data_IF_241380103681
#
_entry.id   IF_241380103681
#
_cell.length_a   1.000
_cell.length_b   1.000
_cell.length_c   1.000
_cell.angle_alpha   90.00
_cell.angle_beta   90.00
_cell.angle_gamma   90.00
#
_symmetry.space_group_name_H-M   'P 1'
#
loop_
_entity.id
_entity.type
_entity.pdbx_description
1 polymer ?
#
# COMPACT_ATOMS: atom_id res chain seq x y z
N UNK A 1 32.17 17.51 -2.26
CA UNK A 1 30.75 17.88 -1.69
C UNK A 1 30.24 18.81 -0.63
N UNK A 2 29.27 19.69 -1.71
CA UNK A 2 29.53 21.02 -1.24
C UNK A 2 28.60 20.38 0.73
N UNK A 3 29.01 21.74 1.96
CA UNK A 3 28.62 21.42 2.62
C UNK A 3 27.28 22.16 3.28
N UNK A 4 26.84 23.08 1.97
CA UNK A 4 25.54 23.58 1.95
C UNK A 4 24.52 22.28 1.32
N UNK A 5 25.06 21.41 0.99
CA UNK A 5 24.05 20.50 0.38
C UNK A 5 23.63 19.20 1.33
N UNK A 6 24.91 18.88 2.46
CA UNK A 6 24.63 18.17 3.38
C UNK A 6 23.56 18.47 4.75
N UNK A 7 23.80 20.15 4.78
CA UNK A 7 23.45 21.14 5.31
C UNK A 7 21.81 20.68 5.12
N UNK A 8 21.41 20.96 3.77
CA UNK A 8 20.24 21.06 3.51
C UNK A 8 19.57 19.45 3.43
N UNK A 9 19.95 18.40 3.19
CA UNK A 9 19.63 17.03 3.21
C UNK A 9 19.13 16.59 4.55
N UNK A 10 20.25 17.19 5.69
CA UNK A 10 19.61 16.83 7.13
C UNK A 10 18.87 17.79 7.51
N UNK A 11 18.56 19.18 6.97
CA UNK A 11 17.66 19.60 7.30
C UNK A 11 15.96 19.28 7.57
N UNK A 12 15.89 18.40 6.09
CA UNK A 12 14.81 18.15 5.39
C UNK A 12 15.06 16.25 5.54
N UNK A 13 15.40 15.74 6.23
CA UNK A 13 15.49 14.37 6.62
C UNK A 13 14.21 13.34 7.08
N UNK A 14 13.21 14.04 7.19
CA UNK A 14 12.10 13.46 7.48
C UNK A 14 11.06 13.55 5.92
N UNK A 15 11.54 14.43 4.94
CA UNK A 15 11.19 14.38 4.01
C UNK A 15 11.36 13.05 2.93
N UNK A 16 12.46 12.42 3.22
CA UNK A 16 13.02 11.49 2.31
C UNK A 16 12.54 9.79 3.05
N UNK A 17 11.94 9.23 2.65
CA UNK A 17 12.17 7.24 2.36
C UNK A 17 13.31 7.17 3.31
N UNK A 18 13.53 6.47 4.47
CA UNK A 18 14.53 5.81 5.04
C UNK A 18 13.98 4.33 5.01
N UNK A 19 15.28 3.75 6.18
CA UNK A 19 14.79 2.27 6.31
C UNK A 19 13.87 2.60 7.66
N UNK A 20 14.08 3.48 8.39
CA UNK A 20 13.20 3.57 9.59
C UNK A 20 11.81 3.88 9.51
N UNK A 21 12.05 4.80 8.08
CA UNK A 21 10.88 5.64 7.88
C UNK A 21 10.33 5.35 6.47
N UNK A 22 10.28 3.72 6.10
CA UNK A 22 10.27 4.01 4.70
C UNK A 22 9.05 4.89 3.65
N UNK A 23 8.08 5.21 4.71
CA UNK A 23 6.69 6.48 4.27
C UNK A 23 7.16 7.31 4.12
N UNK A 24 8.22 7.96 5.02
CA UNK A 24 8.39 9.65 5.16
C UNK A 24 7.21 9.72 5.91
N UNK A 25 6.80 11.74 5.97
CA UNK A 25 6.04 11.93 6.65
C UNK A 25 4.52 12.37 4.81
N UNK A 26 3.78 11.10 5.11
CA UNK A 26 3.21 11.19 4.46
C UNK A 26 1.91 11.30 5.24
N UNK A 27 0.67 12.52 4.89
CA UNK A 27 -0.39 12.72 5.81
C UNK A 27 -1.39 11.60 5.00
N UNK A 28 -1.81 10.67 5.56
CA UNK A 28 -3.00 9.88 5.44
C UNK A 28 -4.59 11.04 4.72
N UNK A 29 -4.43 10.74 3.36
CA UNK A 29 -6.15 11.27 3.31
C UNK A 29 -6.70 10.18 2.97
N UNK A 30 -8.07 10.19 4.31
CA UNK A 30 -9.35 9.10 3.82
C UNK A 30 -10.22 9.82 2.61
N UNK A 31 -10.28 8.56 1.53
CA UNK A 31 -10.85 9.03 0.36
C UNK A 31 -12.50 7.79 1.06
N UNK A 32 -13.70 8.50 0.23
CA UNK A 32 -15.01 8.06 -0.14
C UNK A 32 -14.94 7.71 -1.11
N UNK A 33 -15.39 6.48 -1.25
CA UNK A 33 -15.61 6.20 -3.02
C UNK A 33 -16.84 5.53 -2.62
N UNK A 34 -18.27 6.07 -3.23
CA UNK A 34 -18.87 5.82 -3.43
C UNK A 34 -19.48 5.37 -5.08
N UNK A 35 -20.11 3.93 -5.35
CA UNK A 35 -20.65 3.99 -6.21
C UNK A 35 -21.79 4.35 -7.08
N UNK A 36 -21.41 5.08 -8.53
CA UNK A 36 -22.61 5.16 -8.74
C UNK A 36 -24.05 4.84 -9.21
N UNK A 37 -24.03 3.44 -8.86
CA UNK A 37 -25.17 2.20 -8.90
C UNK A 37 -25.33 1.77 -8.06
N UNK A 38 -26.57 1.29 -7.52
CA UNK A 38 -26.95 0.44 -6.49
C UNK A 38 -27.29 -1.02 -7.19
N UNK A 39 -27.67 -1.97 -6.26
CA UNK A 39 -27.26 -3.07 -6.46
C UNK A 39 -28.33 -3.93 -7.22
N UNK A 40 -28.29 -5.14 -7.89
CA UNK A 40 -27.63 -5.85 -7.31
C UNK A 40 -26.11 -5.67 -8.51
N UNK A 41 -24.91 -6.04 -8.08
CA UNK A 41 -23.71 -5.67 -8.49
C UNK A 41 -23.31 -6.63 -9.84
N UNK A 42 -22.33 -5.96 -10.50
CA UNK A 42 -21.81 -7.08 -12.12
C UNK A 42 -21.39 -8.04 -11.52
N UNK A 43 -21.57 -9.42 -11.95
CA UNK A 43 -20.69 -10.55 -11.49
C UNK A 43 -19.40 -10.61 -11.51
N UNK A 44 -19.19 -9.56 -12.49
CA UNK A 44 -17.69 -9.56 -12.49
C UNK A 44 -16.81 -9.15 -11.65
N UNK A 45 -16.96 -8.33 -10.88
CA UNK A 45 -16.92 -7.93 -9.19
C UNK A 45 -16.63 -9.27 -8.29
N UNK A 46 -17.13 -10.12 -8.51
CA UNK A 46 -16.88 -11.20 -7.73
C UNK A 46 -15.98 -12.63 -8.11
N UNK A 47 -15.14 -12.10 -8.88
CA UNK A 47 -14.05 -13.10 -9.65
C UNK A 47 -13.10 -13.42 -8.55
N UNK A 48 -12.96 -14.90 -8.86
CA UNK A 48 -11.88 -15.53 -7.81
C UNK A 48 -11.06 -14.88 -8.23
N UNK A 49 -9.82 -14.66 -7.62
CA UNK A 49 -8.24 -14.27 -7.82
C UNK A 49 -8.04 -15.17 -8.84
N UNK A 50 -7.10 -14.89 -9.89
CA UNK A 50 -6.79 -15.76 -10.93
C UNK A 50 -6.13 -16.92 -10.19
N UNK A 51 -5.44 -18.12 -10.88
CA UNK A 51 -4.47 -18.66 -10.73
C UNK A 51 -2.97 -18.37 -10.24
N UNK A 52 -2.18 -18.37 -9.96
CA UNK A 52 -0.97 -17.77 -9.69
C UNK A 52 0.18 -18.98 -10.08
N UNK A 53 1.15 -18.70 -10.49
CA UNK A 53 2.51 -20.14 -10.86
C UNK A 53 3.08 -19.94 -9.58
N UNK A 54 3.52 -21.08 -8.86
CA UNK A 54 4.04 -21.21 -7.58
C UNK A 54 5.12 -19.96 -7.29
N UNK A 55 6.40 -19.33 -8.52
CA UNK A 55 7.04 -19.09 -8.06
C UNK A 55 6.50 -17.19 -8.38
N UNK A 56 5.31 -16.85 -8.75
CA UNK A 56 4.77 -15.81 -8.33
C UNK A 56 4.48 -15.74 -6.95
N UNK A 57 3.87 -16.85 -6.67
CA UNK A 57 3.32 -16.64 -5.07
C UNK A 57 4.26 -16.25 -4.39
N UNK A 58 5.34 -16.80 -3.73
CA UNK A 58 6.19 -16.79 -3.40
C UNK A 58 6.60 -15.26 -3.37
N UNK A 59 7.27 -14.52 -4.64
CA UNK A 59 7.26 -13.38 -4.99
C UNK A 59 6.56 -12.19 -4.33
N UNK A 60 5.24 -12.73 -4.58
CA UNK A 60 3.77 -11.84 -4.05
C UNK A 60 3.95 -11.91 -2.62
N UNK A 61 4.07 -13.01 -2.01
CA UNK A 61 4.32 -12.96 -0.76
C UNK A 61 4.76 -12.22 0.22
N UNK A 62 6.39 -11.85 -0.28
CA UNK A 62 6.89 -11.07 0.18
C UNK A 62 6.48 -9.65 -0.04
N UNK A 63 6.09 -9.35 -0.71
CA UNK A 63 5.84 -8.07 -1.01
C UNK A 63 4.46 -7.47 -0.42
N UNK A 64 3.34 -8.87 -0.41
CA UNK A 64 2.35 -8.15 0.49
C UNK A 64 2.74 -8.00 1.63
N UNK A 65 3.81 -9.28 2.30
CA UNK A 65 4.38 -8.96 3.92
C UNK A 65 4.55 -7.53 3.99
N UNK A 66 5.19 -7.35 3.09
CA UNK A 66 6.00 -6.13 3.53
C UNK A 66 5.01 -4.28 3.81
N UNK A 67 4.12 -4.60 2.43
CA UNK A 67 3.02 -3.89 2.53
C UNK A 67 1.66 -3.74 3.38
N UNK A 68 1.69 -5.16 4.26
CA UNK A 68 0.99 -5.01 5.70
C UNK A 68 2.20 -4.61 7.05
N UNK A 69 3.35 -4.62 6.65
CA UNK A 69 3.85 -4.24 8.12
C UNK A 69 3.90 -2.55 7.99
N UNK A 70 4.12 -2.11 6.51
CA UNK A 70 3.58 -0.57 5.83
C UNK A 70 2.30 -0.51 6.26
N UNK A 71 1.16 -0.93 6.75
CA UNK A 71 -0.29 -0.32 6.77
C UNK A 71 -0.88 -0.26 5.86
N UNK A 72 -0.36 -0.23 4.62
CA UNK A 72 -0.66 -0.08 3.38
C UNK A 72 -1.37 -1.25 3.28
N UNK A 73 -1.85 -2.52 3.40
CA UNK A 73 -2.63 -3.15 3.38
C UNK A 73 -3.04 -3.57 4.55
N UNK A 74 -4.18 -4.05 4.58
CA UNK A 74 -4.75 -4.80 6.39
C UNK A 74 -5.78 -5.93 5.73
N UNK A 75 -5.60 -6.72 6.50
CA UNK A 75 -6.70 -7.78 6.67
C UNK A 75 -8.23 -7.41 6.73
N UNK A 76 -8.97 -7.75 5.76
CA UNK A 76 -10.81 -7.30 5.60
C UNK A 76 -11.03 -9.09 6.16
N UNK A 77 -12.05 -9.20 6.99
CA UNK A 77 -12.42 -10.34 6.80
C UNK A 77 -13.70 -10.08 6.22
N UNK A 78 -13.91 -11.03 5.49
CA UNK A 78 -14.81 -10.77 4.62
C UNK A 78 -16.10 -11.27 5.42
N UNK A 79 -17.10 -10.06 5.84
CA UNK A 79 -17.96 -10.37 6.44
C UNK A 79 -19.47 -10.80 5.54
N UNK A 80 -19.60 -12.54 5.54
CA UNK A 80 -20.43 -13.15 4.74
C UNK A 80 -21.83 -12.54 4.90
N UNK A 81 -22.37 -11.80 4.55
CA UNK A 81 -23.40 -10.97 5.09
C UNK A 81 -24.45 -11.81 3.77
#
# INVERSE_FOLDING_TARGET
>A
MDKDLKKLLFQYREAFASEDEPMGDIKVHEVDIMLNVEGPYHPLLRRPAYPDSPRARESLEADINELMKLGALRNVDTMRK
#
